data_IF_882547224307
#
_entry.id   IF_882547224307
#
_cell.length_a   1.000
_cell.length_b   1.000
_cell.length_c   1.000
_cell.angle_alpha   90.00
_cell.angle_beta   90.00
_cell.angle_gamma   90.00
#
_symmetry.space_group_name_H-M   'P 1'
#
loop_
_entity.id
_entity.type
_entity.pdbx_description
1 polymer ?
#
# COMPACT_ATOMS: atom_id res chain seq x y z
N UNK A 1 -67.25 -17.54 -5.54
CA UNK A 1 -66.38 -16.78 -5.38
C UNK A 1 -64.98 -17.64 -4.62
N UNK A 2 -64.07 -17.33 -5.64
CA UNK A 2 -62.91 -17.87 -5.85
C UNK A 2 -61.96 -16.74 -4.87
N UNK A 3 -61.53 -16.58 -3.70
CA UNK A 3 -60.43 -15.55 -3.84
C UNK A 3 -59.02 -16.40 -3.77
N UNK A 4 -58.30 -16.22 -4.86
CA UNK A 4 -56.58 -16.48 -5.05
C UNK A 4 -55.98 -15.61 -4.17
N UNK A 5 -55.28 -16.10 -3.06
CA UNK A 5 -54.36 -15.67 -2.33
C UNK A 5 -52.96 -15.87 -3.19
N UNK A 6 -52.66 -14.81 -3.46
CA UNK A 6 -51.16 -14.31 -4.04
C UNK A 6 -50.34 -14.39 -3.01
N UNK A 7 -49.44 -15.55 -2.47
CA UNK A 7 -48.65 -15.70 -1.63
C UNK A 7 -47.34 -14.77 -2.41
N UNK A 8 -47.11 -13.63 -2.42
CA UNK A 8 -45.84 -12.83 -2.31
C UNK A 8 -44.51 -13.35 -1.81
N UNK A 9 -43.75 -14.30 -2.50
CA UNK A 9 -42.46 -14.74 -1.73
C UNK A 9 -41.27 -13.53 -1.93
N UNK A 10 -41.33 -12.92 -0.99
CA UNK A 10 -40.62 -11.81 -0.68
C UNK A 10 -38.95 -12.64 -0.58
N UNK A 11 -38.46 -13.09 -1.88
CA UNK A 11 -36.81 -13.57 -1.56
C UNK A 11 -36.22 -12.01 -1.21
N UNK A 12 -35.66 -12.04 0.09
CA UNK A 12 -35.00 -11.32 0.74
C UNK A 12 -33.37 -11.90 -0.02
N UNK A 13 -33.15 -11.28 -0.92
CA UNK A 13 -32.00 -11.14 -0.93
C UNK A 13 -30.85 -11.03 0.09
N UNK A 14 -30.15 -11.88 0.57
CA UNK A 14 -28.90 -11.75 1.34
C UNK A 14 -28.17 -10.78 0.39
N UNK A 15 -27.54 -9.93 0.30
CA UNK A 15 -26.86 -9.50 0.09
C UNK A 15 -25.52 -9.87 1.27
N UNK A 16 -24.93 -10.65 1.16
CA UNK A 16 -23.47 -11.05 1.51
C UNK A 16 -22.35 -9.77 1.19
N UNK A 17 -22.46 -8.75 1.61
CA UNK A 17 -21.54 -7.96 1.24
C UNK A 17 -20.27 -9.01 1.30
N UNK A 18 -19.72 -9.75 0.73
CA UNK A 18 -18.16 -10.16 1.00
C UNK A 18 -17.58 -9.15 1.59
N UNK A 19 -16.96 -9.38 2.10
CA UNK A 19 -15.74 -8.27 2.89
C UNK A 19 -14.58 -8.45 1.83
N UNK A 20 -14.31 -7.20 1.09
CA UNK A 20 -13.20 -7.04 0.12
C UNK A 20 -11.87 -7.27 0.95
N UNK A 21 -10.65 -8.08 0.73
CA UNK A 21 -9.82 -7.97 1.36
C UNK A 21 -8.87 -6.79 0.61
N UNK A 22 -8.54 -5.81 1.69
CA UNK A 22 -8.10 -4.47 1.58
C UNK A 22 -6.37 -4.65 1.68
N UNK A 23 -5.52 -3.83 0.88
CA UNK A 23 -4.31 -4.13 1.16
C UNK A 23 -3.85 -4.05 2.58
N UNK A 24 -4.35 -3.54 3.76
CA UNK A 24 -4.14 -3.49 5.04
C UNK A 24 -4.21 -5.02 5.49
N UNK A 25 -5.72 -5.96 4.92
CA UNK A 25 -5.75 -7.43 4.98
C UNK A 25 -4.86 -8.26 4.93
N UNK A 26 -4.19 -7.72 3.44
CA UNK A 26 -2.96 -8.67 2.38
C UNK A 26 -1.58 -8.26 3.52
N UNK A 27 -1.69 -7.15 3.73
CA UNK A 27 -0.08 -6.75 4.70
C UNK A 27 -0.31 -7.80 6.19
N UNK A 28 -1.41 -7.74 6.99
CA UNK A 28 -1.94 -7.91 7.78
C UNK A 28 -1.76 -10.08 7.93
N UNK A 29 -2.01 -10.32 6.94
CA UNK A 29 -1.87 -11.83 6.36
C UNK A 29 -0.33 -12.44 6.36
N UNK A 30 0.74 -11.04 5.99
CA UNK A 30 2.36 -11.69 6.48
C UNK A 30 2.69 -11.33 7.30
N UNK A 31 3.75 -12.17 7.83
CA UNK A 31 4.74 -12.51 8.77
C UNK A 31 5.43 -11.58 8.88
N UNK A 32 6.04 -10.97 6.96
CA UNK A 32 7.37 -10.23 6.67
C UNK A 32 6.85 -8.57 7.35
N UNK A 33 5.74 -8.69 7.09
CA UNK A 33 5.11 -6.92 7.33
C UNK A 33 4.19 -6.25 8.70
N UNK A 34 5.33 -7.16 9.64
CA UNK A 34 4.21 -6.97 10.76
C UNK A 34 4.47 -5.85 11.52
N UNK A 35 5.81 -4.91 11.78
CA UNK A 35 5.90 -3.91 11.37
C UNK A 35 5.35 -2.38 11.10
N UNK A 36 4.94 -2.68 9.87
CA UNK A 36 4.29 -2.06 9.14
C UNK A 36 2.92 -1.70 9.04
N UNK A 37 2.87 -2.91 9.78
CA UNK A 37 1.63 -3.01 9.81
C UNK A 37 0.91 -2.62 11.47
N UNK A 38 1.85 -2.58 12.27
CA UNK A 38 1.86 -1.81 13.46
C UNK A 38 1.68 -0.47 13.32
N UNK A 39 3.19 0.27 12.71
CA UNK A 39 3.07 1.26 11.98
C UNK A 39 1.77 2.19 11.68
N UNK A 40 1.22 1.28 10.44
CA UNK A 40 -0.33 1.99 10.21
C UNK A 40 -1.53 1.78 10.85
N UNK A 41 -0.97 1.04 12.03
CA UNK A 41 -2.20 1.13 13.12
C UNK A 41 -1.82 2.63 13.76
N UNK A 42 -0.46 2.33 14.18
CA UNK A 42 -0.64 4.04 15.56
C UNK A 42 -0.09 4.82 14.37
N UNK A 43 0.00 4.94 13.44
CA UNK A 43 -0.58 6.16 12.33
C UNK A 43 -1.94 6.18 12.30
N UNK A 44 -3.01 5.71 12.81
CA UNK A 44 -4.47 5.52 12.20
C UNK A 44 -5.06 5.17 10.76
N UNK A 45 -4.13 4.96 10.14
CA UNK A 45 -4.27 5.04 8.65
C UNK A 45 -4.88 3.83 8.04
N UNK A 46 -5.29 2.80 9.47
CA UNK A 46 -6.29 1.80 8.57
C UNK A 46 -7.36 2.01 7.83
N UNK A 47 -8.63 3.08 8.45
CA UNK A 47 -9.19 2.78 7.83
C UNK A 47 -9.20 3.59 6.22
N UNK A 48 -8.67 4.43 6.11
CA UNK A 48 -7.81 5.50 5.04
C UNK A 48 -7.65 4.41 3.96
N UNK A 49 -6.21 3.30 3.96
CA UNK A 49 -6.09 2.48 3.26
C UNK A 49 -7.29 1.18 3.52
N UNK A 50 -7.82 1.29 3.77
CA UNK A 50 -9.22 -0.24 3.57
C UNK A 50 -10.55 1.45 2.46
N UNK A 51 -10.14 2.13 2.57
CA UNK A 51 -10.79 2.45 1.95
C UNK A 51 -11.26 2.55 0.28
N UNK A 52 -12.19 2.72 -0.59
CA UNK A 52 -12.65 2.66 -2.10
C UNK A 52 -11.14 3.09 -2.78
N UNK A 53 -9.85 2.56 -2.63
CA UNK A 53 -9.06 2.96 -3.65
C UNK A 53 -9.71 3.05 -5.14
N UNK A 54 -8.86 2.83 -6.31
CA UNK A 54 -7.13 2.14 -5.89
C UNK A 54 -6.36 2.42 -5.80
N UNK A 55 -5.49 1.78 -4.52
CA UNK A 55 -3.76 2.24 -4.13
C UNK A 55 -3.05 1.53 -4.54
N UNK A 56 -1.84 1.77 -4.76
CA UNK A 56 -0.62 1.49 -5.16
C UNK A 56 0.30 1.11 -3.55
N UNK A 57 0.97 0.05 -2.98
CA UNK A 57 1.17 0.12 -1.46
C UNK A 57 2.69 -1.05 -1.79
N UNK A 58 3.83 0.23 -1.59
CA UNK A 58 5.31 -0.24 -1.54
C UNK A 58 5.04 -0.50 0.09
N UNK A 59 5.19 -2.03 0.21
CA UNK A 59 5.37 -2.43 1.18
C UNK A 59 6.97 -2.85 2.15
N UNK A 60 7.54 -1.98 2.70
CA UNK A 60 8.75 -2.64 3.41
C UNK A 60 8.76 -3.68 4.58
N UNK A 61 9.60 -4.53 4.69
CA UNK A 61 9.60 -5.70 4.96
C UNK A 61 10.21 -5.14 6.39
N UNK A 62 9.81 -6.19 7.38
CA UNK A 62 10.66 -6.00 9.10
C UNK A 62 12.40 -5.62 8.74
N UNK A 63 12.78 -6.48 7.81
CA UNK A 63 13.90 -5.93 7.68
C UNK A 63 14.34 -5.35 7.16
N UNK A 64 13.28 -4.62 6.36
CA UNK A 64 13.68 -3.14 5.61
C UNK A 64 13.63 -1.84 6.73
N UNK A 65 12.77 -2.28 7.66
CA UNK A 65 12.65 -1.75 8.92
C UNK A 65 13.82 -1.59 9.83
N UNK A 66 14.29 -2.75 10.07
CA UNK A 66 15.63 -3.35 10.46
C UNK A 66 17.20 -2.28 9.69
N UNK A 67 17.02 -2.04 9.10
CA UNK A 67 17.70 -0.83 8.19
C UNK A 67 18.25 0.43 8.50
N UNK A 68 16.67 0.66 9.09
CA UNK A 68 16.77 2.00 9.73
C UNK A 68 17.81 2.02 10.86
N UNK A 69 18.04 3.20 11.45
CA UNK A 69 18.87 3.60 12.66
C UNK A 69 18.04 3.16 13.82
N UNK A 70 19.25 2.74 15.04
CA UNK A 70 18.65 1.87 16.01
C UNK A 70 17.57 2.62 16.39
N UNK A 71 16.43 2.36 17.32
CA UNK A 71 15.42 3.52 17.95
C UNK A 71 14.91 4.21 17.12
N UNK A 72 15.19 4.13 15.60
CA UNK A 72 14.22 5.15 14.42
C UNK A 72 12.53 4.51 14.44
N UNK A 73 12.69 3.31 14.37
CA UNK A 73 11.50 2.64 14.19
C UNK A 73 10.37 2.65 15.82
N UNK A 74 11.44 2.68 16.81
CA UNK A 74 9.99 3.02 18.12
C UNK A 74 9.69 4.37 18.35
N UNK A 75 10.92 5.12 17.68
CA UNK A 75 10.60 6.67 17.92
C UNK A 75 9.57 7.41 17.10
N UNK A 76 9.37 7.09 16.13
CA UNK A 76 8.44 7.02 14.86
C UNK A 76 7.00 6.08 15.35
N UNK A 77 6.58 5.17 16.66
CA UNK A 77 5.46 4.65 16.66
C UNK A 77 5.48 5.34 17.88
N UNK A 78 6.19 6.51 18.62
CA UNK A 78 5.30 7.06 19.80
C UNK A 78 4.35 8.12 18.83
N UNK A 79 3.05 8.54 20.06
CA UNK A 79 2.16 9.53 19.58
C UNK A 79 2.39 10.63 19.38
N UNK A 80 3.79 11.28 19.57
CA UNK A 80 4.46 12.52 19.74
C UNK A 80 4.65 12.54 18.09
N UNK A 81 5.35 11.38 17.51
CA UNK A 81 5.86 11.16 16.40
C UNK A 81 4.66 10.91 15.30
N UNK A 82 3.05 10.48 15.57
CA UNK A 82 2.64 10.68 14.84
C UNK A 82 1.99 11.27 13.25
N UNK A 83 2.43 12.71 13.49
CA UNK A 83 2.51 13.37 12.20
C UNK A 83 3.66 12.79 10.93
N UNK A 84 5.07 12.74 11.46
CA UNK A 84 6.09 11.81 10.99
C UNK A 84 5.52 10.47 10.03
N UNK A 85 5.43 9.78 11.12
CA UNK A 85 5.08 8.19 10.83
C UNK A 85 3.87 8.47 9.56
N UNK A 86 2.59 9.59 9.83
CA UNK A 86 2.00 9.19 8.48
C UNK A 86 2.41 9.71 7.72
N UNK A 87 2.85 10.98 7.49
CA UNK A 87 3.69 11.60 6.47
C UNK A 87 4.76 10.25 5.67
N UNK A 88 5.59 9.54 6.37
CA UNK A 88 6.63 8.26 5.86
C UNK A 88 5.33 7.28 5.24
N UNK A 89 4.30 6.49 6.29
CA UNK A 89 3.22 5.76 5.54
C UNK A 89 2.90 6.31 4.55
N UNK A 90 2.17 7.76 4.33
CA UNK A 90 1.48 8.10 3.20
C UNK A 90 2.56 8.38 1.86
N UNK A 91 3.79 8.82 2.31
CA UNK A 91 4.70 8.60 1.01
C UNK A 91 4.98 6.50 0.31
N UNK A 92 4.90 5.56 0.91
CA UNK A 92 5.14 4.56 0.32
C UNK A 92 3.72 4.03 0.04
N UNK A 93 2.60 4.83 -0.38
CA UNK A 93 0.90 4.80 -0.60
C UNK A 93 1.55 6.03 -2.33
N UNK A 94 1.04 5.57 -3.33
CA UNK A 94 0.85 5.87 -4.65
C UNK A 94 -0.72 5.88 -4.71
N UNK A 95 -1.59 6.52 -5.11
CA UNK A 95 -2.97 6.44 -5.81
C UNK A 95 -2.85 6.16 -7.08
N UNK A 96 -3.83 4.64 -7.52
CA UNK A 96 -3.91 4.40 -8.76
C UNK A 96 -3.29 3.25 -8.23
N UNK A 97 -3.76 2.28 -9.26
CA UNK A 97 -3.50 0.51 -9.81
C UNK A 97 -2.41 0.77 -10.31
N UNK A 98 -1.08 0.68 -9.87
CA UNK A 98 0.41 0.59 -10.61
C UNK A 98 0.63 -0.89 -10.49
N UNK A 99 0.35 -1.25 -11.48
CA UNK A 99 1.30 -3.20 -11.33
C UNK A 99 2.08 -3.27 -11.60
N UNK A 100 3.29 -4.09 -11.74
CA UNK A 100 4.39 -4.26 -12.29
C UNK A 100 4.37 -3.90 -14.14
N UNK A 101 3.50 -4.52 -14.71
CA UNK A 101 2.98 -4.07 -16.13
C UNK A 101 3.13 -2.75 -16.38
N UNK A 102 2.40 -1.84 -15.70
CA UNK A 102 1.92 -0.39 -15.88
C UNK A 102 3.14 0.31 -15.01
N UNK A 103 3.85 0.35 -13.94
CA UNK A 103 5.26 0.43 -13.92
C UNK A 103 6.62 0.11 -14.88
N UNK A 104 6.46 -1.32 -15.57
CA UNK A 104 7.71 -1.14 -16.36
C UNK A 104 7.34 -0.19 -17.91
N UNK A 105 5.75 -0.08 -17.88
CA UNK A 105 5.49 0.68 -19.26
C UNK A 105 6.05 2.16 -19.02
N UNK A 106 5.54 2.46 -18.26
CA UNK A 106 5.70 4.06 -17.66
C UNK A 106 7.35 4.78 -17.88
N UNK A 107 7.95 3.44 -17.25
CA UNK A 107 9.65 3.30 -17.09
C UNK A 107 9.80 3.36 -18.50
N UNK A 108 9.58 2.71 -18.98
CA UNK A 108 10.14 2.74 -20.67
C UNK A 108 9.87 3.74 -21.14
N UNK A 109 8.14 4.24 -21.02
CA UNK A 109 8.03 5.63 -21.87
C UNK A 109 8.98 6.74 -21.28
N UNK A 110 9.39 7.14 -19.81
CA UNK A 110 9.90 7.88 -19.03
C UNK A 110 11.37 7.64 -19.66
N UNK A 111 11.64 6.43 -20.44
CA UNK A 111 13.25 6.37 -20.60
C UNK A 111 14.66 6.07 -19.92
N UNK A 112 13.51 4.86 -18.97
CA UNK A 112 14.51 4.75 -18.13
C UNK A 112 14.01 4.77 -16.76
N UNK A 113 13.17 5.88 -16.15
CA UNK A 113 12.78 6.07 -15.19
C UNK A 113 11.24 7.05 -15.64
N UNK A 114 10.52 6.93 -14.08
CA UNK A 114 9.21 7.32 -13.94
C UNK A 114 9.37 8.71 -12.58
N UNK A 115 8.54 8.98 -12.48
CA UNK A 115 8.22 9.59 -10.99
C UNK A 115 6.68 9.72 -10.83
N UNK A 116 6.46 9.06 -9.49
CA UNK A 116 5.00 8.31 -9.15
C UNK A 116 5.02 9.64 -8.32
N UNK A 117 3.84 10.28 -7.83
CA UNK A 117 3.51 10.57 -6.89
C UNK A 117 2.65 10.45 -5.53
N UNK A 118 3.25 10.81 -4.82
CA UNK A 118 2.46 9.67 -3.69
C UNK A 118 1.60 10.73 -2.87
N UNK A 119 0.80 9.58 -1.98
CA UNK A 119 -0.31 10.34 -1.40
C UNK A 119 0.16 11.66 -0.56
N UNK A 120 1.25 11.65 0.04
CA UNK A 120 1.66 12.33 0.75
C UNK A 120 1.91 13.84 0.32
N UNK A 121 2.01 13.70 -0.79
CA UNK A 121 2.12 14.74 -2.10
C UNK A 121 3.74 14.79 -2.40
N UNK A 122 4.77 14.08 -2.03
CA UNK A 122 5.78 13.57 -2.15
C UNK A 122 6.22 13.05 -3.20
N UNK A 123 7.27 12.70 -3.98
CA UNK A 123 7.59 12.37 -4.93
C UNK A 123 8.98 11.04 -5.02
N UNK A 124 8.35 10.16 -5.72
CA UNK A 124 9.06 8.84 -5.54
C UNK A 124 9.31 8.55 -7.07
N UNK A 125 10.42 8.22 -7.18
CA UNK A 125 10.89 8.17 -8.30
C UNK A 125 11.66 6.60 -8.79
N UNK A 126 10.72 5.63 -9.69
CA UNK A 126 10.47 4.32 -10.23
C UNK A 126 11.65 4.37 -11.37
N UNK A 127 12.70 3.12 -10.72
CA UNK A 127 13.99 2.96 -12.42
C UNK A 127 14.03 1.70 -12.67
N UNK A 128 14.93 1.34 -13.70
CA UNK A 128 14.53 -0.07 -14.23
C UNK A 128 15.83 -0.39 -14.20
N UNK A 129 16.88 -1.03 -13.15
CA UNK A 129 17.75 -1.61 -12.85
C UNK A 129 18.14 -3.25 -12.52
N UNK A 130 19.08 -3.46 -13.73
CA UNK A 130 19.39 -5.33 -13.85
C UNK A 130 18.19 -5.99 -13.64
N UNK A 131 16.68 -5.39 -14.48
CA UNK A 131 15.53 -6.29 -14.35
C UNK A 131 14.65 -6.13 -13.19
N UNK A 132 14.93 -5.40 -12.08
CA UNK A 132 14.61 -4.93 -11.00
C UNK A 132 13.80 -3.50 -11.41
N UNK A 133 13.27 -3.19 -10.42
CA UNK A 133 12.58 -1.76 -9.79
C UNK A 133 13.16 -1.62 -8.79
N UNK A 134 13.89 -0.39 -9.26
CA UNK A 134 14.14 0.73 -8.14
C UNK A 134 13.28 1.98 -7.65
N UNK A 135 13.10 2.19 -6.77
CA UNK A 135 12.59 3.18 -6.11
C UNK A 135 13.87 3.99 -5.17
N UNK A 136 13.78 5.21 -5.95
CA UNK A 136 14.81 6.44 -4.87
C UNK A 136 13.59 7.41 -4.40
N UNK A 137 13.79 7.74 -3.52
CA UNK A 137 13.13 9.09 -2.49
C UNK A 137 13.92 10.46 -2.83
N UNK A 138 13.14 11.21 -2.40
CA UNK A 138 13.94 12.42 -2.52
C UNK A 138 15.06 13.09 -1.46
N UNK A 139 15.54 11.71 -0.59
CA UNK A 139 16.83 11.99 0.14
C UNK A 139 17.78 11.13 -0.68
N UNK A 140 17.73 10.74 -1.57
CA UNK A 140 18.37 10.33 -2.65
C UNK A 140 18.44 8.56 -2.14
N UNK A 141 17.74 7.98 -1.34
CA UNK A 141 17.61 6.54 -0.61
C UNK A 141 17.27 5.73 -1.95
N UNK A 142 17.52 4.66 -1.86
CA UNK A 142 17.09 3.29 -2.72
C UNK A 142 16.40 2.17 -2.09
N UNK A 143 15.43 1.65 -2.72
CA UNK A 143 14.30 0.23 -2.66
C UNK A 143 14.20 -0.31 -3.44
N UNK A 144 14.89 -1.67 -3.43
CA UNK A 144 14.72 -2.38 -4.58
C UNK A 144 12.84 -2.92 -4.50
N UNK A 145 12.29 -3.25 -5.34
CA UNK A 145 11.15 -4.21 -5.10
C UNK A 145 11.60 -5.38 -5.49
N UNK A 146 11.03 -6.29 -4.65
CA UNK A 146 11.42 -7.37 -4.51
C UNK A 146 10.56 -8.48 -4.61
N UNK A 147 8.85 -8.37 -5.02
CA UNK A 147 8.20 -8.82 -4.91
C UNK A 147 6.88 -7.81 -5.37
N UNK A 148 6.47 -8.08 -6.51
CA UNK A 148 5.19 -7.37 -7.16
C UNK A 148 3.98 -8.10 -7.37
N UNK A 149 3.03 -7.20 -7.41
CA UNK A 149 1.79 -7.89 -7.73
C UNK A 149 1.30 -8.79 -6.47
N UNK A 150 0.76 -8.53 -5.77
CA UNK A 150 0.40 -8.82 -4.48
C UNK A 150 -0.96 -7.79 -4.37
N UNK A 151 -1.98 -8.54 -4.90
CA UNK A 151 -3.61 -8.36 -5.75
C UNK A 151 -4.00 -8.17 -4.09
N UNK A 152 -4.81 -6.93 -3.61
CA UNK A 152 -5.66 -6.69 -2.79
C UNK A 152 -7.10 -6.10 -3.87
N UNK A 153 -8.64 -6.25 -2.72
CA UNK A 153 -9.59 -6.01 -3.80
C UNK A 153 -8.95 -4.34 -3.78
N UNK A 154 -8.59 -2.94 -3.19
CA UNK A 154 -9.18 -1.97 -3.20
C UNK A 154 -7.54 -1.70 -3.81
N UNK A 155 -6.41 -2.09 -3.99
CA UNK A 155 -4.96 -2.24 -4.51
C UNK A 155 -4.40 -2.97 -5.06
N UNK A 156 -2.75 -2.74 -5.38
CA UNK A 156 -1.95 -3.64 -5.36
C UNK A 156 -0.28 -3.40 -4.64
N UNK A 157 0.02 -4.52 -3.75
CA UNK A 157 0.94 -4.05 -2.80
C UNK A 157 2.32 -4.80 -3.72
N UNK A 158 3.52 -3.89 -3.71
CA UNK A 158 4.93 -4.25 -3.83
C UNK A 158 5.99 -4.49 -2.58
N UNK A 159 6.66 -5.29 -2.61
CA UNK A 159 7.63 -5.45 -1.39
C UNK A 159 8.88 -5.14 -1.70
N UNK A 160 9.15 -3.74 -0.97
CA UNK A 160 10.54 -3.58 -0.94
C UNK A 160 11.28 -3.77 0.43
N UNK A 161 12.43 -3.84 -0.28
CA UNK A 161 13.30 -3.87 1.01
C UNK A 161 14.55 -3.17 1.58
N UNK A 162 14.06 -1.86 1.53
CA UNK A 162 14.10 -0.95 2.49
C UNK A 162 12.86 0.61 2.42
N UNK A 163 13.23 1.00 3.63
CA UNK A 163 12.42 1.75 3.72
C UNK A 163 12.76 3.12 3.00
N UNK A 164 11.44 3.90 1.82
CA UNK A 164 11.71 5.10 1.38
C UNK A 164 11.28 6.50 2.34
N UNK A 165 12.04 7.55 2.58
CA UNK A 165 11.66 8.50 3.20
C UNK A 165 11.67 9.93 2.50
N UNK A 166 10.69 10.62 2.87
CA UNK A 166 10.24 11.88 2.66
C UNK A 166 10.85 13.13 2.65
N UNK A 167 11.54 14.20 2.18
CA UNK A 167 11.78 15.27 2.24
C UNK A 167 11.50 16.23 3.66
#
# INVERSE_FOLDING_TARGET
MKMKFLLVMLMGGLLTASAQTTVVDVAAGSKDHTTLVAAVKAAGLVSTLQGAGPFTVFAPTNEAFAKLPEGTVASLLKPENKATLTKILTYHVVAGNLDAAAVLQAIKAGKGKVVLTTVSGGKLTASLKAGKVILTDEKGGTATVTVTDLKAGNGVIHVIDSVVMPN
#
